data_IF_160892486023
#
_entry.id   IF_160892486023
#
_cell.length_a   1.000
_cell.length_b   1.000
_cell.length_c   1.000
_cell.angle_alpha   90.00
_cell.angle_beta   90.00
_cell.angle_gamma   90.00
#
_symmetry.space_group_name_H-M   'P 1'
#
loop_
_entity.id
_entity.type
_entity.pdbx_description
1 polymer ?
#
# COMPACT_ATOMS: atom_id res chain seq x y z
N UNK A 1 0.50 19.28 -23.42
CA UNK A 1 0.51 19.64 -21.62
C UNK A 1 0.10 18.55 -20.88
N UNK A 2 0.80 18.14 -20.29
CA UNK A 2 -0.32 17.01 -19.64
C UNK A 2 -1.02 17.58 -18.23
N UNK A 3 -1.87 16.86 -17.94
CA UNK A 3 -2.73 17.71 -16.61
C UNK A 3 -1.28 17.20 -16.05
N UNK A 4 -2.39 17.93 -14.49
CA UNK A 4 -1.85 17.63 -13.18
C UNK A 4 -1.55 16.51 -12.80
N UNK A 5 -2.67 15.58 -13.02
CA UNK A 5 -2.96 13.90 -12.75
C UNK A 5 -1.99 13.28 -13.75
N UNK A 6 -1.74 13.39 -14.71
CA UNK A 6 -0.64 13.12 -15.45
C UNK A 6 0.80 12.67 -15.09
N UNK A 7 1.19 14.08 -14.75
CA UNK A 7 2.37 14.25 -14.03
C UNK A 7 2.75 13.96 -12.39
N UNK A 8 1.48 13.93 -11.92
CA UNK A 8 1.02 12.83 -9.95
C UNK A 8 1.48 11.31 -10.71
N UNK A 9 0.92 11.02 -11.72
CA UNK A 9 0.67 9.46 -11.79
C UNK A 9 1.98 9.25 -12.87
N UNK A 10 2.72 9.73 -13.07
CA UNK A 10 4.53 9.58 -13.92
C UNK A 10 4.99 9.64 -12.79
N UNK A 11 4.84 10.30 -11.86
CA UNK A 11 6.16 10.41 -10.71
C UNK A 11 5.81 9.43 -10.10
N UNK A 12 4.41 8.84 -9.45
CA UNK A 12 4.13 8.33 -8.02
C UNK A 12 4.36 6.84 -8.29
N UNK A 13 3.16 6.39 -9.44
CA UNK A 13 2.88 5.11 -9.83
C UNK A 13 4.07 4.23 -9.68
N UNK A 14 5.24 4.32 -10.56
CA UNK A 14 6.48 3.60 -10.55
C UNK A 14 6.89 3.13 -9.34
N UNK A 15 7.27 4.60 -8.32
CA UNK A 15 7.35 4.29 -6.93
C UNK A 15 6.63 3.49 -6.16
N UNK A 16 5.21 3.47 -6.29
CA UNK A 16 4.86 2.94 -5.30
C UNK A 16 4.23 1.39 -5.78
N UNK A 17 4.55 0.86 -7.43
CA UNK A 17 5.00 -0.28 -7.83
C UNK A 17 5.85 -1.01 -7.13
N UNK A 18 6.69 -0.28 -7.19
CA UNK A 18 7.86 -0.83 -6.95
C UNK A 18 8.12 -0.55 -4.74
N UNK A 19 7.25 -0.25 -3.98
CA UNK A 19 7.40 0.05 -3.18
C UNK A 19 6.15 -1.24 -2.30
N UNK A 20 5.11 -1.71 -3.33
CA UNK A 20 4.18 -1.96 -3.18
C UNK A 20 5.01 -3.99 -3.01
N UNK A 21 5.30 -4.10 -4.29
CA UNK A 21 6.11 -5.00 -4.44
C UNK A 21 7.20 -5.45 -3.73
N UNK A 22 8.17 -4.42 -2.91
CA UNK A 22 8.90 -4.72 -1.76
C UNK A 22 8.03 -5.14 -0.43
N UNK A 23 7.65 -4.56 -0.32
CA UNK A 23 6.67 -5.22 1.00
C UNK A 23 6.26 -6.77 0.83
N UNK A 24 5.96 -6.98 -0.56
CA UNK A 24 4.91 -8.88 -0.18
C UNK A 24 6.72 -9.47 -0.81
N UNK A 25 7.58 -8.63 -0.59
CA UNK A 25 9.23 -9.26 -0.60
C UNK A 25 9.73 -9.49 0.93
N UNK A 26 9.04 -8.70 1.49
CA UNK A 26 9.31 -8.45 3.58
C UNK A 26 10.33 -7.22 3.69
N UNK A 27 10.67 -6.49 2.76
CA UNK A 27 10.94 -4.92 2.83
C UNK A 27 9.79 -4.51 2.69
N UNK A 28 9.86 -3.61 4.10
CA UNK A 28 8.93 -2.56 4.45
C UNK A 28 9.91 -1.03 3.86
N UNK A 29 10.92 -1.17 3.70
CA UNK A 29 11.69 0.47 3.57
C UNK A 29 11.20 1.10 2.89
N UNK A 30 11.09 0.77 1.52
CA UNK A 30 10.47 1.38 0.49
C UNK A 30 8.69 2.13 0.66
N UNK A 31 8.22 0.97 0.89
CA UNK A 31 6.55 1.60 1.68
C UNK A 31 6.56 3.13 2.65
N UNK A 32 7.46 2.40 3.86
CA UNK A 32 8.10 3.44 4.88
C UNK A 32 8.33 4.81 4.02
N UNK A 33 8.99 5.12 3.04
CA UNK A 33 9.31 6.08 2.42
C UNK A 33 8.10 7.00 1.92
N UNK A 34 7.46 6.28 1.33
CA UNK A 34 6.59 6.91 0.50
C UNK A 34 5.00 7.42 1.36
N UNK A 35 4.98 7.60 2.62
CA UNK A 35 4.02 7.33 3.66
C UNK A 35 4.55 8.94 3.91
N UNK A 36 3.76 9.82 4.11
CA UNK A 36 3.70 10.94 5.04
C UNK A 36 4.09 10.68 6.64
N UNK A 37 5.10 11.49 7.33
CA UNK A 37 5.24 11.31 8.52
C UNK A 37 4.42 12.44 9.16
N UNK A 38 3.59 13.51 8.77
CA UNK A 38 3.10 14.54 9.45
C UNK A 38 1.23 14.00 9.58
N UNK A 39 1.30 13.83 10.80
CA UNK A 39 -0.82 13.35 11.12
C UNK A 39 -1.50 14.50 10.61
N UNK A 40 -2.63 13.96 10.32
CA UNK A 40 -3.29 12.40 10.09
C UNK A 40 -2.61 12.09 8.60
N UNK A 41 -2.28 10.85 8.98
CA UNK A 41 -2.22 9.68 8.17
C UNK A 41 -3.51 8.37 8.54
N UNK A 42 -3.79 7.58 7.62
CA UNK A 42 -4.79 6.73 7.92
C UNK A 42 -4.92 5.27 7.07
N UNK A 43 -4.81 4.17 7.82
CA UNK A 43 -4.87 2.45 6.86
C UNK A 43 -5.61 2.11 7.16
N UNK A 44 -6.59 2.15 6.57
CA UNK A 44 -7.39 0.66 6.47
C UNK A 44 -7.60 -0.39 5.84
N UNK A 45 -6.66 -1.13 5.83
CA UNK A 45 -5.90 -2.65 4.88
C UNK A 45 -6.61 -3.79 5.44
N UNK A 46 -6.75 -4.29 3.96
CA UNK A 46 -7.60 -5.55 4.34
C UNK A 46 -7.58 -6.60 5.44
N UNK A 47 -6.70 -6.50 6.58
CA UNK A 47 -6.53 -7.46 7.86
C UNK A 47 -5.75 -6.01 8.81
N UNK A 48 -5.79 -5.11 8.94
CA UNK A 48 -5.18 -4.13 9.63
C UNK A 48 -5.26 -2.61 9.67
N UNK A 49 -5.84 -1.72 10.74
CA UNK A 49 -6.39 -0.82 10.73
C UNK A 49 -5.60 -0.07 11.57
N UNK A 50 -5.35 1.63 11.11
CA UNK A 50 -4.91 2.29 12.23
C UNK A 50 -4.92 3.71 11.76
N UNK A 51 -4.31 4.76 13.32
CA UNK A 51 -4.40 6.04 12.95
C UNK A 51 -3.47 6.64 13.28
N UNK A 52 -2.21 7.41 12.29
CA UNK A 52 -1.38 8.18 12.89
C UNK A 52 0.38 7.46 12.67
N UNK A 53 1.23 8.04 12.36
CA UNK A 53 2.81 7.52 11.96
C UNK A 53 3.02 6.59 12.94
N UNK A 54 2.61 6.91 13.97
CA UNK A 54 3.43 6.02 14.93
C UNK A 54 2.88 4.68 15.38
N UNK A 55 1.12 4.99 14.99
CA UNK A 55 0.99 3.45 14.69
C UNK A 55 1.28 2.48 13.35
N UNK A 56 1.24 3.44 12.23
CA UNK A 56 1.54 3.04 10.97
C UNK A 56 2.75 2.18 10.86
N UNK A 57 3.88 3.22 11.30
CA UNK A 57 5.31 2.74 11.43
C UNK A 57 5.31 1.40 11.45
N UNK A 58 5.42 0.77 12.78
CA UNK A 58 5.28 -0.39 13.36
C UNK A 58 4.75 -1.59 12.92
N UNK A 59 3.80 -1.07 11.81
CA UNK A 59 2.19 -1.97 11.68
C UNK A 59 3.14 -1.94 9.86
N UNK A 60 3.40 -1.42 9.35
CA UNK A 60 4.15 -1.90 7.82
C UNK A 60 5.24 -2.40 8.27
N UNK A 61 5.64 -2.77 8.80
CA UNK A 61 7.29 -3.98 9.53
C UNK A 61 6.61 -5.05 9.45
N UNK A 62 5.42 -5.14 10.33
CA UNK A 62 4.85 -6.07 10.92
C UNK A 62 4.30 -6.99 9.71
N UNK A 63 3.46 -6.25 8.55
CA UNK A 63 2.80 -6.43 7.30
C UNK A 63 4.09 -6.92 6.54
N UNK A 64 5.08 -6.43 6.40
CA UNK A 64 6.11 -7.02 5.70
C UNK A 64 6.83 -8.54 6.14
N UNK A 65 6.69 -8.52 7.33
CA UNK A 65 7.14 -9.64 8.01
C UNK A 65 6.43 -11.48 7.63
N UNK A 66 5.17 -10.64 7.10
CA UNK A 66 4.78 -11.95 6.88
C UNK A 66 4.94 -12.69 5.48
N UNK A 67 5.70 -11.89 4.17
CA UNK A 67 6.00 -12.19 3.41
C UNK A 67 7.65 -12.75 3.35
N UNK A 68 7.74 -13.76 2.52
CA UNK A 68 9.23 -14.65 2.28
C UNK A 68 9.55 -14.34 0.81
N UNK A 69 8.78 -13.57 -0.12
CA UNK A 69 8.96 -13.80 -1.62
C UNK A 69 7.89 -13.63 -2.50
N UNK A 70 8.53 -12.57 -3.07
CA UNK A 70 7.25 -11.74 -4.29
C UNK A 70 7.29 -11.97 -5.47
N UNK A 71 6.40 -13.30 -6.12
CA UNK A 71 6.67 -13.61 -7.38
C UNK A 71 6.28 -12.40 -8.27
N UNK A 72 5.16 -11.76 -8.26
CA UNK A 72 4.47 -10.59 -9.01
C UNK A 72 3.34 -9.55 -8.25
N UNK A 73 3.68 -8.14 -8.22
CA UNK A 73 2.79 -7.51 -7.91
C UNK A 73 2.63 -6.34 -9.22
N UNK A 74 0.54 -6.44 -9.27
CA UNK A 74 0.68 -4.98 -10.13
C UNK A 74 -0.22 -3.99 -9.81
N UNK A 75 -0.15 -2.80 -10.05
CA UNK A 75 -1.58 -1.82 -9.65
C UNK A 75 -2.39 -1.28 -10.94
N UNK A 76 -3.27 -1.59 -11.24
CA UNK A 76 -3.88 -1.52 -12.12
C UNK A 76 -4.97 0.07 -11.62
N UNK A 77 -4.88 1.01 -12.55
CA UNK A 77 -5.16 2.17 -12.25
C UNK A 77 -6.58 2.43 -13.07
N UNK A 78 -7.77 2.25 -11.83
CA UNK A 78 -9.13 2.35 -12.79
C UNK A 78 -9.53 4.16 -12.76
N UNK A 79 -9.02 5.05 -11.50
CA UNK A 79 -9.19 6.18 -11.97
C UNK A 79 -8.48 7.12 -11.09
N UNK A 80 -8.19 8.03 -11.25
CA UNK A 80 -7.14 9.04 -10.78
C UNK A 80 -7.45 10.44 -10.87
N UNK A 81 -6.79 11.70 -10.01
CA UNK A 81 -7.66 12.99 -10.04
C UNK A 81 -5.98 13.86 -9.36
N UNK A 82 -5.94 14.64 -9.97
CA UNK A 82 -4.67 15.29 -8.89
C UNK A 82 -5.20 17.29 -9.29
N UNK A 83 -4.85 18.03 -8.03
CA UNK A 83 -5.80 19.42 -7.62
C UNK A 83 -5.01 20.16 -6.76
N UNK A 84 -3.80 20.66 -7.28
CA UNK A 84 -3.11 21.52 -6.13
C UNK A 84 -2.02 20.55 -5.49
N UNK A 85 -2.34 20.14 -4.07
CA UNK A 85 -1.20 19.55 -3.31
C UNK A 85 -1.94 18.09 -2.43
N UNK A 86 -3.35 17.61 -3.54
CA UNK A 86 -4.07 16.77 -3.49
C UNK A 86 -4.19 16.22 -4.51
N UNK A 87 -3.95 14.87 -4.58
CA UNK A 87 -4.30 13.45 -5.57
C UNK A 87 -5.05 12.43 -4.78
N UNK A 88 -5.56 11.52 -5.79
CA UNK A 88 -6.11 10.38 -5.41
C UNK A 88 -5.72 9.24 -6.46
N UNK A 89 -6.06 7.96 -6.17
CA UNK A 89 -5.99 6.60 -6.95
C UNK A 89 -7.01 5.66 -6.73
N UNK A 90 -7.94 5.22 -7.49
CA UNK A 90 -8.32 4.18 -7.13
C UNK A 90 -8.24 2.69 -8.22
N UNK A 91 -8.16 1.82 -7.93
CA UNK A 91 -7.75 1.05 -8.55
C UNK A 91 -7.78 -0.95 -7.88
N UNK A 92 -7.03 -1.78 -8.59
CA UNK A 92 -6.76 -3.18 -7.58
C UNK A 92 -5.07 -3.29 -7.66
N UNK A 93 -4.92 -4.07 -6.71
CA UNK A 93 -3.49 -4.68 -6.60
C UNK A 93 -3.52 -5.71 -6.36
N UNK A 94 -2.84 -6.52 -7.56
CA UNK A 94 -2.83 -7.98 -8.24
C UNK A 94 -1.51 -8.22 -7.98
N UNK A 95 -1.46 -9.56 -6.80
CA UNK A 95 -0.14 -9.69 -5.70
C UNK A 95 -0.34 -11.51 -5.90
N UNK A 96 0.91 -12.31 -6.34
CA UNK A 96 1.42 -13.46 -6.16
C UNK A 96 2.69 -13.47 -5.47
N UNK A 97 2.42 -13.81 -3.76
CA UNK A 97 3.59 -14.17 -3.22
C UNK A 97 3.73 -14.93 -2.34
N UNK A 98 4.35 -15.56 -1.81
CA UNK A 98 4.44 -16.66 -0.35
C UNK A 98 4.45 -15.68 0.77
N UNK A 99 3.04 -16.22 1.22
CA UNK A 99 3.01 -15.73 3.06
C UNK A 99 3.21 -17.59 3.61
N UNK A 100 3.89 -17.04 4.72
CA UNK A 100 4.57 -18.16 5.65
C UNK A 100 4.94 -19.30 4.93
N UNK A 101 5.57 -19.75 3.46
CA UNK A 101 6.19 -20.48 2.97
C UNK A 101 4.71 -21.13 2.04
N UNK A 102 3.69 -20.85 2.07
CA UNK A 102 2.29 -20.78 1.34
C UNK A 102 2.19 -19.61 0.42
N UNK A 103 1.87 -20.44 -0.80
CA UNK A 103 1.93 -19.15 -2.48
C UNK A 103 0.32 -19.19 -2.04
N UNK A 104 0.40 -17.48 -2.37
CA UNK A 104 -0.96 -16.71 -2.18
C UNK A 104 -1.02 -16.47 -3.53
N UNK A 105 -2.39 -16.18 -4.04
CA UNK A 105 -2.61 -15.33 -5.08
C UNK A 105 -4.00 -14.48 -5.13
N UNK A 106 -3.88 -13.03 -5.04
CA UNK A 106 -5.07 -12.38 -4.26
C UNK A 106 -5.30 -11.08 -5.19
N UNK A 107 -6.52 -10.66 -5.38
CA UNK A 107 -6.80 -8.95 -6.07
C UNK A 107 -7.36 -8.50 -4.63
N UNK A 108 -7.07 -7.33 -4.33
CA UNK A 108 -7.53 -6.24 -3.08
C UNK A 108 -7.98 -5.02 -4.64
N UNK A 109 -9.19 -4.45 -3.61
CA UNK A 109 -9.74 -3.37 -4.41
C UNK A 109 -9.08 -2.23 -3.49
N UNK A 110 -8.27 -0.75 -3.75
CA UNK A 110 -7.49 -0.19 -2.88
C UNK A 110 -7.92 1.46 -3.54
N UNK A 111 -7.83 2.22 -2.22
CA UNK A 111 -8.10 3.49 -2.68
C UNK A 111 -6.80 4.29 -2.00
N UNK A 112 -6.07 5.23 -2.24
CA UNK A 112 -4.95 5.66 -2.25
C UNK A 112 -5.48 7.38 -2.19
N UNK A 113 -5.37 8.06 -1.11
CA UNK A 113 -4.82 9.41 -1.22
C UNK A 113 -3.62 10.43 -0.55
N UNK A 114 -3.41 11.41 -1.21
CA UNK A 114 -1.92 11.46 -1.36
C UNK A 114 -2.07 13.59 -0.82
N UNK A 115 -1.00 13.51 -0.41
CA UNK A 115 -0.58 15.00 -0.18
C UNK A 115 0.64 15.46 -0.65
N UNK A 116 1.03 16.38 -1.57
CA UNK A 116 2.18 17.09 -0.98
C UNK A 116 2.51 17.83 -0.53
N UNK A 117 3.98 17.35 -0.07
CA UNK A 117 4.67 17.89 1.33
C UNK A 117 6.47 18.11 0.84
N UNK A 118 6.60 19.94 0.86
CA UNK A 118 7.64 20.14 0.65
C UNK A 118 8.48 20.16 -0.96
N UNK A 119 7.68 19.54 -1.77
CA UNK A 119 7.02 19.60 -3.12
C UNK A 119 7.36 17.76 -3.75
N UNK A 120 7.32 16.71 -3.07
CA UNK A 120 7.34 15.60 -3.03
C UNK A 120 5.56 15.17 -2.69
N UNK A 121 5.33 14.20 -3.39
CA UNK A 121 4.14 13.37 -2.86
C UNK A 121 4.23 12.45 -2.22
N UNK A 122 2.93 12.40 -1.09
CA UNK A 122 3.05 12.00 0.26
C UNK A 122 1.95 10.68 0.22
N UNK A 123 1.97 9.44 0.71
CA UNK A 123 0.57 8.70 0.31
C UNK A 123 -0.04 9.30 2.00
N UNK A 124 -0.78 9.67 2.53
CA UNK A 124 -1.57 10.36 3.35
C UNK A 124 -3.22 9.17 4.18
N UNK A 125 -3.66 8.35 3.07
CA UNK A 125 -4.56 7.79 3.13
C UNK A 125 -4.43 6.02 2.51
N UNK A 126 -4.92 5.27 2.72
CA UNK A 126 -4.76 3.84 2.30
C UNK A 126 -5.67 3.26 2.62
N UNK A 127 -7.08 3.05 1.76
CA UNK A 127 -8.17 1.65 1.92
C UNK A 127 -7.70 0.47 1.12
N UNK A 128 -7.96 -0.89 1.25
CA UNK A 128 -7.91 -1.86 0.53
C UNK A 128 -8.54 -2.77 1.54
N UNK A 129 -9.46 -3.51 0.68
CA UNK A 129 -9.63 -4.58 0.73
C UNK A 129 -10.69 -5.58 -0.55
N UNK A 130 -10.96 -7.11 0.37
CA UNK A 130 -10.95 -7.91 -1.05
C UNK A 130 -12.35 -7.40 -2.26
N UNK A 131 -12.31 -8.09 -3.34
CA UNK A 131 -13.05 -7.37 -4.29
C UNK A 131 -14.76 -8.29 -3.83
N UNK A 132 -15.94 -7.69 -3.72
CA UNK A 132 -17.11 -8.19 -3.54
C UNK A 132 -17.17 -9.51 -4.58
N UNK A 133 -17.65 -10.34 -3.44
CA UNK A 133 -17.64 -11.84 -3.86
C UNK A 133 -16.27 -12.87 -4.41
N UNK A 134 -15.56 -11.98 -3.62
CA UNK A 134 -14.18 -12.91 -3.62
C UNK A 134 -13.70 -13.64 -2.17
N UNK A 135 -13.32 -14.48 -1.91
CA UNK A 135 -12.96 -14.96 -0.84
C UNK A 135 -11.38 -14.59 -0.13
N UNK A 136 -11.81 -14.13 0.98
CA UNK A 136 -10.75 -13.79 1.68
C UNK A 136 -9.54 -14.21 2.34
N UNK A 137 -8.26 -14.34 1.57
CA UNK A 137 -6.81 -14.95 1.98
C UNK A 137 -7.01 -14.57 3.06
N UNK A 138 -6.84 -15.67 3.92
CA UNK A 138 -5.80 -15.66 5.11
C UNK A 138 -4.52 -14.94 5.49
N UNK A 139 -4.48 -13.91 6.08
CA UNK A 139 -3.22 -13.77 6.42
C UNK A 139 -2.59 -13.97 8.18
N UNK A 140 -1.70 -13.52 8.39
CA UNK A 140 -1.27 -14.19 9.95
C UNK A 140 -2.04 -13.10 11.29
N UNK A 141 -2.28 -13.66 12.06
CA UNK A 141 -2.76 -12.77 13.17
C UNK A 141 -1.96 -11.59 13.61
N UNK A 142 -2.04 -10.48 13.78
CA UNK A 142 -1.38 -9.37 14.48
C UNK A 142 -0.87 -9.84 15.45
N UNK A 143 -1.70 -10.19 16.59
CA UNK A 143 -0.90 -10.84 17.51
C UNK A 143 -0.18 -11.99 17.74
N UNK A 144 0.14 -12.72 16.56
CA UNK A 144 1.51 -13.60 16.61
C UNK A 144 3.14 -13.33 16.56
N UNK A 145 3.03 -12.03 16.31
CA UNK A 145 4.39 -11.60 15.48
C UNK A 145 5.78 -11.18 16.99
N UNK A 146 5.01 -11.10 17.75
CA UNK A 146 6.26 -11.27 19.25
C UNK A 146 5.95 -12.28 19.81
N UNK A 147 6.78 -13.42 19.64
CA UNK A 147 7.09 -14.88 20.78
C UNK A 147 8.73 -15.16 19.97
N UNK A 148 9.33 -14.69 20.56
CA UNK A 148 10.87 -15.38 20.47
C UNK A 148 11.84 -14.60 20.57
#
# INVERSE_FOLDING_TARGET
>A
MSTETDAFLAEMIPQQRAADGAIHDGDAAPRLALWSRNDPVTLFGAQLSGSGWGELEPMFHNVASWFSHADSFDLEIVAAGASGDLAYTVGYEHTSTTVEGTPRQYTLRVTHVYRREDGEWRIVHRHADFPPGEAAVPFPDAAKGVSG
#
